data_IF_645440362638
#
_entry.id   IF_645440362638
#
_cell.length_a   1.000
_cell.length_b   1.000
_cell.length_c   1.000
_cell.angle_alpha   90.00
_cell.angle_beta   90.00
_cell.angle_gamma   90.00
#
_symmetry.space_group_name_H-M   'P 1'
#
loop_
_entity.id
_entity.type
_entity.pdbx_description
1 polymer ?
#
# COMPACT_ATOMS: atom_id res chain seq x y z
N UNK A 1 -15.85 3.38 -21.75
CA UNK A 1 -14.54 4.56 -22.12
C UNK A 1 -13.71 3.95 -23.16
N UNK A 2 -13.33 4.68 -24.17
CA UNK A 2 -13.18 4.39 -25.81
C UNK A 2 -11.37 3.75 -25.81
N UNK A 3 -11.39 2.43 -25.87
CA UNK A 3 -9.78 2.01 -25.59
C UNK A 3 -8.94 2.35 -26.70
N UNK A 4 -9.89 3.46 -27.91
CA UNK A 4 -8.63 3.74 -28.98
C UNK A 4 -7.63 5.15 -28.55
N UNK A 5 -7.67 6.01 -27.86
CA UNK A 5 -7.46 7.10 -26.80
C UNK A 5 -5.17 6.05 -26.80
N UNK A 6 -5.08 5.39 -25.94
CA UNK A 6 -4.15 4.64 -25.44
C UNK A 6 -2.90 4.56 -26.63
N UNK A 7 -3.27 4.69 -27.57
CA UNK A 7 -2.30 4.14 -28.55
C UNK A 7 -1.39 5.37 -29.41
N UNK A 8 -1.31 6.83 -28.85
CA UNK A 8 -0.17 7.74 -28.73
C UNK A 8 -0.06 8.03 -27.62
N UNK A 9 1.37 8.27 -27.70
CA UNK A 9 1.77 8.80 -26.46
C UNK A 9 1.08 9.95 -26.03
N UNK A 10 0.64 10.69 -25.03
CA UNK A 10 0.19 11.81 -24.37
C UNK A 10 1.20 12.41 -23.98
N UNK A 11 1.43 14.10 -25.19
CA UNK A 11 2.54 14.49 -25.02
C UNK A 11 2.56 15.38 -23.08
N UNK A 12 1.45 15.49 -22.61
CA UNK A 12 1.46 15.65 -21.08
C UNK A 12 1.81 15.23 -20.60
N UNK A 13 1.24 13.46 -20.33
CA UNK A 13 1.81 12.45 -19.85
C UNK A 13 3.65 12.55 -19.54
N UNK A 14 4.51 13.08 -20.87
CA UNK A 14 5.42 12.65 -21.17
C UNK A 14 6.31 13.42 -20.76
N UNK A 15 5.44 15.02 -20.67
CA UNK A 15 6.06 16.34 -20.18
C UNK A 15 6.04 15.96 -18.39
N UNK A 16 4.97 15.30 -17.99
CA UNK A 16 4.67 15.21 -16.38
C UNK A 16 6.11 14.38 -16.10
N UNK A 17 6.17 13.24 -16.91
CA UNK A 17 7.14 12.40 -16.71
C UNK A 17 8.59 12.72 -16.56
N UNK A 18 9.06 13.42 -17.77
CA UNK A 18 10.37 14.45 -17.38
C UNK A 18 10.57 15.91 -16.42
N UNK A 19 9.12 16.05 -15.85
CA UNK A 19 9.40 16.75 -14.77
C UNK A 19 9.66 16.37 -13.45
N UNK A 20 8.97 15.16 -12.97
CA UNK A 20 9.27 13.92 -12.62
C UNK A 20 10.58 13.59 -12.05
N UNK A 21 11.55 13.00 -13.22
CA UNK A 21 12.52 12.78 -13.60
C UNK A 21 13.24 13.99 -13.29
N UNK A 22 13.08 15.00 -13.52
CA UNK A 22 13.98 16.27 -13.48
C UNK A 22 13.93 16.50 -11.91
N UNK A 23 12.84 16.64 -10.90
CA UNK A 23 12.84 17.14 -9.99
C UNK A 23 12.85 15.78 -8.64
N UNK A 24 12.80 14.71 -9.10
CA UNK A 24 12.89 13.96 -7.97
C UNK A 24 14.43 12.95 -7.93
N UNK A 25 15.41 13.13 -8.09
CA UNK A 25 16.46 12.75 -7.75
C UNK A 25 16.77 11.21 -7.90
N UNK A 26 15.64 10.45 -6.98
CA UNK A 26 15.24 9.17 -6.41
C UNK A 26 14.03 8.81 -7.62
N UNK A 27 13.83 9.46 -8.68
CA UNK A 27 12.23 9.00 -9.30
C UNK A 27 12.78 7.54 -9.74
N UNK A 28 14.11 6.90 -10.47
CA UNK A 28 13.83 5.85 -11.17
C UNK A 28 14.65 4.48 -9.99
N UNK A 29 14.83 5.69 -8.46
CA UNK A 29 15.67 4.00 -8.04
C UNK A 29 14.80 2.71 -7.75
N UNK A 30 15.13 2.08 -8.02
CA UNK A 30 14.81 0.52 -7.62
C UNK A 30 14.17 0.01 -6.38
N UNK A 31 15.18 0.51 -5.71
CA UNK A 31 15.24 0.23 -3.68
C UNK A 31 15.71 1.60 -2.66
N UNK A 32 15.04 1.77 -2.02
CA UNK A 32 15.27 2.83 -1.41
C UNK A 32 16.68 2.36 0.19
N UNK A 33 17.05 3.30 0.24
CA UNK A 33 17.72 2.51 1.89
C UNK A 33 16.73 2.72 3.28
N UNK A 34 16.50 1.80 3.93
CA UNK A 34 15.87 2.37 4.72
C UNK A 34 16.33 3.44 5.65
N UNK A 35 17.78 4.03 5.71
CA UNK A 35 18.03 4.82 7.15
C UNK A 35 17.68 6.59 6.36
N UNK A 36 16.98 5.94 4.82
CA UNK A 36 15.88 7.59 4.60
C UNK A 36 14.90 7.85 5.30
N UNK A 37 14.30 6.79 5.53
CA UNK A 37 13.23 6.77 6.40
C UNK A 37 13.19 6.34 8.13
N UNK A 38 13.11 7.25 8.94
CA UNK A 38 13.81 7.29 10.47
C UNK A 38 12.35 6.58 11.27
N UNK A 39 11.17 6.77 10.37
CA UNK A 39 10.00 5.63 11.06
C UNK A 39 10.42 4.33 10.98
N UNK A 40 11.14 3.59 9.63
CA UNK A 40 11.33 1.91 9.87
C UNK A 40 11.75 1.82 10.88
N UNK A 41 13.01 1.75 11.39
CA UNK A 41 13.86 1.47 12.91
C UNK A 41 12.65 0.85 13.56
N UNK A 42 11.40 1.85 13.84
CA UNK A 42 10.46 1.66 15.20
C UNK A 42 9.59 0.53 14.48
N UNK A 43 9.09 0.97 13.33
CA UNK A 43 8.13 -0.81 12.28
C UNK A 43 8.82 -1.81 12.74
N UNK A 44 10.45 -1.72 12.00
CA UNK A 44 10.83 -2.87 12.59
C UNK A 44 11.68 -3.70 13.77
N UNK A 45 11.76 -2.80 14.75
CA UNK A 45 11.47 -3.41 16.53
C UNK A 45 10.49 -3.94 16.83
N UNK A 46 9.19 -3.32 16.17
CA UNK A 46 8.14 -4.04 16.82
C UNK A 46 6.98 -5.03 15.55
N UNK A 47 7.95 -5.10 14.33
CA UNK A 47 7.40 -6.26 13.68
C UNK A 47 6.44 -7.62 14.37
N UNK A 48 7.18 -8.16 15.52
CA UNK A 48 6.32 -9.36 15.84
C UNK A 48 4.55 -8.82 16.32
N UNK A 49 4.38 -7.58 17.01
CA UNK A 49 3.17 -7.54 17.05
C UNK A 49 2.40 -7.33 15.69
N UNK A 50 2.47 -6.74 14.64
CA UNK A 50 1.66 -7.02 13.45
C UNK A 50 1.87 -8.33 13.34
N UNK A 51 2.79 -8.95 13.28
CA UNK A 51 2.76 -10.78 12.49
C UNK A 51 2.25 -11.28 14.03
N UNK A 52 1.82 -11.42 15.41
CA UNK A 52 1.21 -11.83 15.91
C UNK A 52 -0.34 -11.46 15.31
N UNK A 53 -0.74 -10.29 15.18
CA UNK A 53 -2.00 -9.75 14.70
C UNK A 53 -2.22 -10.42 13.59
N UNK A 54 -1.51 -10.92 12.28
CA UNK A 54 -1.73 -11.32 11.07
C UNK A 54 -1.97 -13.09 11.85
N UNK A 55 -0.92 -13.55 12.31
CA UNK A 55 -1.55 -14.93 13.07
C UNK A 55 -3.01 -15.23 13.35
N UNK A 56 -3.10 -14.27 14.12
CA UNK A 56 -4.95 -14.35 14.90
C UNK A 56 -5.57 -14.01 13.33
N UNK A 57 -5.72 -13.27 12.35
CA UNK A 57 -6.67 -12.81 11.32
C UNK A 57 -6.75 -14.37 10.23
N UNK A 58 -5.36 -14.85 10.29
CA UNK A 58 -5.32 -16.44 9.70
C UNK A 58 -6.28 -17.18 10.19
N UNK A 59 -6.54 -17.06 11.71
CA UNK A 59 -7.17 -18.27 12.20
C UNK A 59 -8.75 -18.25 11.47
N UNK A 60 -9.18 -17.11 10.92
CA UNK A 60 -9.95 -16.74 9.94
C UNK A 60 -9.80 -16.07 8.99
N UNK A 61 -9.20 -16.83 7.80
CA UNK A 61 -9.06 -16.21 6.76
C UNK A 61 -9.81 -16.04 5.79
N UNK A 62 -11.04 -16.94 5.82
CA UNK A 62 -12.10 -16.68 4.84
C UNK A 62 -13.14 -15.41 4.91
N UNK A 63 -12.56 -14.63 6.23
CA UNK A 63 -13.38 -13.60 6.47
C UNK A 63 -12.22 -12.40 6.02
N UNK A 64 -10.66 -12.56 5.58
CA UNK A 64 -10.09 -11.58 4.74
C UNK A 64 -10.52 -11.62 3.21
N UNK A 65 -10.76 -10.46 2.79
CA UNK A 65 -11.50 -9.84 1.43
C UNK A 65 -9.88 -10.32 0.15
N UNK A 66 -10.47 -11.37 -0.58
CA UNK A 66 -9.26 -11.16 -1.91
C UNK A 66 -8.63 -9.68 -1.87
N UNK A 67 -7.65 -9.79 -2.82
CA UNK A 67 -7.00 -8.27 -3.21
C UNK A 67 -7.71 -7.81 -4.70
N UNK A 68 -7.91 -8.48 -4.99
CA UNK A 68 -8.99 -7.88 -6.53
C UNK A 68 -10.37 -7.49 -6.48
N UNK A 69 -10.58 -7.47 -4.56
CA UNK A 69 -11.88 -7.28 -4.25
C UNK A 69 -11.69 -6.00 -3.93
N UNK A 70 -10.51 -5.50 -3.64
CA UNK A 70 -10.30 -4.15 -2.86
C UNK A 70 -10.79 -2.94 -3.65
N UNK A 71 -9.95 -2.99 -5.10
CA UNK A 71 -10.87 -2.31 -6.30
C UNK A 71 -10.65 -2.77 -7.75
N UNK A 72 -11.85 -2.22 -8.66
CA UNK A 72 -11.25 -2.94 -10.21
C UNK A 72 -10.05 -2.73 -10.96
N UNK A 73 -9.10 -1.94 -10.28
CA UNK A 73 -7.99 -1.34 -10.99
C UNK A 73 -7.05 -3.40 -10.45
N UNK A 74 -7.52 -4.04 -9.89
CA UNK A 74 -6.87 -5.16 -9.67
C UNK A 74 -7.72 -6.57 -9.92
N UNK A 75 -8.42 -6.12 -10.98
CA UNK A 75 -9.51 -7.29 -11.99
C UNK A 75 -8.32 -7.94 -12.66
N UNK A 76 -7.11 -7.96 -13.04
CA UNK A 76 -6.15 -8.44 -13.46
C UNK A 76 -5.48 -9.55 -12.43
N UNK A 77 -5.60 -9.47 -11.06
CA UNK A 77 -5.20 -10.06 -10.04
C UNK A 77 -6.35 -11.28 -9.28
N UNK A 78 -7.26 -11.75 -10.43
CA UNK A 78 -8.74 -11.80 -10.01
C UNK A 78 -8.54 -13.67 -9.85
N UNK A 79 -7.69 -14.21 -10.20
CA UNK A 79 -7.25 -15.82 -10.13
C UNK A 79 -6.32 -15.89 -9.53
N UNK A 80 -5.75 -14.98 -8.79
CA UNK A 80 -4.84 -14.78 -7.36
C UNK A 80 -5.47 -15.14 -6.29
N UNK A 81 -4.86 -16.40 -5.19
CA UNK A 81 -5.15 -16.69 -4.03
C UNK A 81 -5.19 -15.54 -3.08
N UNK A 82 -4.51 -14.53 -3.29
CA UNK A 82 -4.06 -13.31 -2.17
C UNK A 82 -4.88 -13.15 -1.65
N UNK A 83 -5.19 -12.67 -0.53
CA UNK A 83 -5.69 -12.03 0.47
C UNK A 83 -4.98 -11.00 1.15
N UNK A 84 -5.55 -10.20 1.24
CA UNK A 84 -4.93 -8.55 1.93
C UNK A 84 -5.78 -8.20 3.41
N UNK A 85 -5.03 -8.08 4.36
CA UNK A 85 -5.16 -7.90 5.69
C UNK A 85 -5.03 -6.34 5.73
N UNK A 86 -6.21 -5.59 5.29
CA UNK A 86 -5.89 -3.97 4.92
C UNK A 86 -6.21 -2.97 6.38
N UNK A 87 -5.07 -2.02 6.92
CA UNK A 87 -5.50 -1.21 7.96
C UNK A 87 -5.74 0.20 7.24
N UNK A 88 -4.98 0.62 6.38
CA UNK A 88 -4.81 2.21 5.47
C UNK A 88 -5.40 1.70 4.07
N UNK A 89 -6.15 2.36 3.37
CA UNK A 89 -6.63 1.95 1.88
C UNK A 89 -6.22 3.45 1.48
N UNK A 90 -5.54 4.04 0.41
CA UNK A 90 -5.24 5.73 -0.10
C UNK A 90 -5.59 6.57 1.09
N UNK A 91 -5.04 5.98 2.09
CA UNK A 91 -4.87 7.00 3.38
C UNK A 91 -6.42 7.26 4.04
N UNK A 92 -7.24 6.21 3.62
CA UNK A 92 -8.34 5.74 4.51
C UNK A 92 -8.22 4.61 5.74
N UNK A 93 -8.70 4.76 6.94
CA UNK A 93 -8.80 3.93 7.88
C UNK A 93 -9.45 2.67 7.70
N UNK A 94 -9.05 1.80 7.39
CA UNK A 94 -10.57 0.58 7.44
C UNK A 94 -10.97 -0.06 9.22
N UNK A 95 -11.74 0.67 9.90
CA UNK A 95 -12.08 0.60 10.83
C UNK A 95 -12.05 -0.29 11.79
N UNK A 96 -12.94 -1.80 10.75
CA UNK A 96 -12.98 -3.18 11.50
C UNK A 96 -11.34 -3.75 11.78
N UNK A 97 -10.58 -3.67 10.91
CA UNK A 97 -8.98 -3.94 11.06
C UNK A 97 -8.60 -3.26 11.95
N UNK A 98 -8.22 -2.28 12.34
CA UNK A 98 -7.57 -1.06 13.11
C UNK A 98 -7.89 -1.38 14.39
N UNK A 99 -9.45 -1.25 14.77
CA UNK A 99 -10.07 -0.94 15.91
C UNK A 99 -9.84 -2.77 16.48
N UNK A 100 -9.86 -3.81 15.80
CA UNK A 100 -9.65 -5.25 16.14
C UNK A 100 -8.29 -5.35 16.61
N UNK A 101 -7.12 -4.78 15.75
CA UNK A 101 -5.50 -5.00 15.94
C UNK A 101 -5.18 -3.44 16.46
N UNK A 102 -5.58 -2.83 17.61
CA UNK A 102 -5.02 -1.26 18.15
C UNK A 102 -3.62 -0.96 18.27
N UNK A 103 -2.68 -1.70 18.58
CA UNK A 103 -1.36 -2.21 18.65
C UNK A 103 -0.61 -1.84 17.19
N UNK A 104 -1.24 -2.79 16.86
CA UNK A 104 -1.09 -2.22 14.46
C UNK A 104 -1.08 -0.93 14.50
N UNK A 105 -2.39 -0.53 14.59
CA UNK A 105 -3.19 0.61 14.25
C UNK A 105 -2.07 1.95 14.54
N UNK A 106 -2.05 1.52 16.35
CA UNK A 106 -0.65 2.56 16.84
C UNK A 106 0.40 2.72 15.97
N UNK A 107 0.87 1.75 15.67
CA UNK A 107 2.54 1.75 15.17
C UNK A 107 2.67 1.63 13.95
N UNK A 108 1.59 2.08 12.87
CA UNK A 108 1.17 2.27 11.28
C UNK A 108 0.93 3.94 11.43
N UNK A 109 0.48 4.65 12.57
CA UNK A 109 0.40 5.96 12.70
C UNK A 109 1.29 6.80 12.93
N UNK A 110 2.48 6.36 13.28
CA UNK A 110 4.06 6.72 13.92
C UNK A 110 4.31 7.05 12.12
N UNK A 111 3.85 6.10 11.07
CA UNK A 111 4.45 6.28 9.25
C UNK A 111 3.81 8.07 9.09
N UNK A 112 4.56 9.38 8.90
CA UNK A 112 4.54 10.28 8.22
C UNK A 112 3.67 10.25 7.13
N UNK A 113 2.78 11.44 6.87
CA UNK A 113 1.81 11.58 5.93
C UNK A 113 1.13 10.08 5.14
N UNK A 114 1.06 9.83 5.67
CA UNK A 114 -0.31 8.29 5.68
C UNK A 114 -1.78 8.55 5.29
N UNK A 115 -2.19 10.11 5.77
CA UNK A 115 -2.94 10.38 5.40
C UNK A 115 -3.32 11.19 4.16
N UNK A 116 -3.81 10.69 2.96
CA UNK A 116 -4.18 11.55 1.78
C UNK A 116 -5.16 12.69 2.27
#
# INVERSE_FOLDING_TARGET
MNKQVLRHGNPLLELQNNLIQRYSPDADARFFDPEQFPWVAELEAHWKVMRRDLDEALMVQEKIPHFADLSPRFSGMAESRWKSLVFYFYGRRVAANCDRFPATDALLQRIPDQKC
#
